data_IF_948567473668
#
_entry.id   IF_948567473668
#
_cell.length_a   1.000
_cell.length_b   1.000
_cell.length_c   1.000
_cell.angle_alpha   90.00
_cell.angle_beta   90.00
_cell.angle_gamma   90.00
#
_symmetry.space_group_name_H-M   'P 1'
#
loop_
_entity.id
_entity.type
_entity.pdbx_description
1 polymer ?
#
# COMPACT_ATOMS: atom_id res chain seq x y z
N UNK A 1 -8.38 3.17 3.85
CA UNK A 1 -7.38 3.20 3.67
C UNK A 1 -7.01 3.50 2.14
N UNK A 2 -8.02 2.94 0.95
CA UNK A 2 -7.41 2.78 -0.31
C UNK A 2 -7.75 4.07 -0.92
N UNK A 3 -9.44 4.56 -0.04
CA UNK A 3 -10.03 5.96 -0.55
C UNK A 3 -9.09 6.96 -0.47
N UNK A 4 -8.08 6.86 0.33
CA UNK A 4 -7.45 8.12 1.23
C UNK A 4 -6.49 8.42 0.09
N UNK A 5 -5.83 6.64 -0.83
CA UNK A 5 -4.83 6.85 -1.57
C UNK A 5 -5.67 7.24 -3.28
N UNK A 6 -6.81 7.22 -3.18
CA UNK A 6 -7.88 7.57 -4.33
C UNK A 6 -7.89 9.23 -4.28
N UNK A 7 -8.39 9.96 -2.95
CA UNK A 7 -8.84 11.44 -2.93
C UNK A 7 -7.27 11.76 -3.09
N UNK A 8 -6.29 11.47 -2.48
CA UNK A 8 -5.30 11.94 -2.89
C UNK A 8 -4.51 12.20 -3.95
N UNK A 9 -4.86 11.16 -5.03
CA UNK A 9 -4.57 11.55 -6.43
C UNK A 9 -5.25 12.61 -6.97
N UNK A 10 -6.98 11.96 -6.78
CA UNK A 10 -7.52 12.34 -8.11
C UNK A 10 -8.02 14.33 -7.37
N UNK A 11 -7.53 14.27 -5.80
CA UNK A 11 -8.00 15.96 -5.55
C UNK A 11 -7.18 16.36 -5.26
N UNK A 12 -6.08 16.13 -4.22
CA UNK A 12 -5.11 16.65 -4.32
C UNK A 12 -4.09 16.59 -5.36
N UNK A 13 -3.97 15.95 -6.34
CA UNK A 13 -3.01 16.11 -7.68
C UNK A 13 -1.79 15.03 -7.20
N UNK A 14 -1.54 14.11 -6.20
CA UNK A 14 -0.51 13.63 -5.75
C UNK A 14 -0.26 12.21 -7.47
N UNK A 15 0.34 12.16 -7.67
CA UNK A 15 0.98 11.32 -8.49
C UNK A 15 0.70 9.64 -7.74
N UNK A 16 0.38 8.70 -8.27
CA UNK A 16 -0.34 7.50 -7.90
C UNK A 16 0.78 7.05 -6.85
N UNK A 17 2.26 6.51 -7.71
CA UNK A 17 3.37 5.88 -6.59
C UNK A 17 3.51 6.66 -5.25
N UNK A 18 3.85 8.07 -5.32
CA UNK A 18 3.68 9.33 -3.91
C UNK A 18 2.63 8.84 -3.03
N UNK A 19 1.47 8.83 -3.78
CA UNK A 19 0.23 8.22 -2.66
C UNK A 19 0.16 7.27 -2.54
N UNK A 20 0.66 5.87 -3.12
CA UNK A 20 1.02 4.82 -2.51
C UNK A 20 2.08 4.98 -0.70
N UNK A 21 3.07 5.22 -1.56
CA UNK A 21 4.38 5.80 -0.63
C UNK A 21 3.43 6.20 1.08
N UNK A 22 2.66 7.64 0.98
CA UNK A 22 2.31 8.11 1.84
C UNK A 22 1.35 6.68 2.90
N UNK A 23 0.82 6.09 2.15
CA UNK A 23 -0.20 4.93 2.63
C UNK A 23 0.72 3.63 3.16
N UNK A 24 1.86 3.66 2.75
CA UNK A 24 2.60 2.89 3.23
C UNK A 24 4.02 2.74 3.38
N UNK A 25 4.94 3.15 2.92
CA UNK A 25 6.51 3.46 2.78
C UNK A 25 6.62 4.39 4.43
N UNK A 26 5.93 5.57 4.41
CA UNK A 26 6.18 6.98 5.40
C UNK A 26 5.65 6.49 7.00
N UNK A 27 4.34 5.81 7.01
CA UNK A 27 4.28 5.18 8.06
C UNK A 27 4.71 4.21 8.47
N UNK A 28 5.58 3.29 8.01
CA UNK A 28 6.06 2.24 8.35
C UNK A 28 7.95 3.00 8.69
N UNK A 29 8.08 3.89 8.14
CA UNK A 29 9.44 4.71 8.94
C UNK A 29 9.07 5.61 9.94
N UNK A 30 7.95 5.91 9.94
CA UNK A 30 7.71 6.71 11.00
C UNK A 30 7.28 5.86 12.52
N UNK A 31 7.13 4.61 12.75
CA UNK A 31 6.98 3.58 13.69
C UNK A 31 8.22 2.43 13.53
N UNK A 32 9.37 2.93 12.37
CA UNK A 32 10.48 2.11 12.58
C UNK A 32 10.30 1.09 12.20
N UNK A 33 9.71 0.42 11.59
CA UNK A 33 9.06 -0.77 10.45
C UNK A 33 9.84 -1.49 9.29
N UNK A 34 10.26 0.16 8.61
CA UNK A 34 10.60 0.04 7.49
C UNK A 34 11.76 -1.00 6.86
N UNK A 35 12.02 -1.89 7.43
CA UNK A 35 13.44 -2.48 7.35
C UNK A 35 12.63 -4.20 6.70
N UNK A 36 11.28 -4.18 7.56
CA UNK A 36 10.66 -5.30 7.08
C UNK A 36 8.53 -5.36 6.69
N UNK A 37 8.59 -4.07 6.17
CA UNK A 37 7.22 -3.38 6.05
C UNK A 37 7.33 -2.59 5.51
N UNK A 38 6.06 -2.12 3.95
CA UNK A 38 5.85 -0.63 3.47
C UNK A 38 6.65 -0.39 2.44
N UNK A 39 7.07 -1.76 1.49
CA UNK A 39 7.69 -1.55 0.66
C UNK A 39 7.51 -3.04 -0.13
N UNK A 40 8.19 -3.76 -1.41
CA UNK A 40 7.85 -4.68 -1.97
C UNK A 40 9.54 -4.90 -2.37
N UNK A 41 10.33 -5.87 -1.75
CA UNK A 41 11.44 -6.17 -2.05
C UNK A 41 11.89 -7.32 -1.25
N UNK A 42 13.00 -8.12 -1.62
CA UNK A 42 13.28 -9.57 -1.05
C UNK A 42 13.49 -9.48 0.01
N UNK A 43 13.52 -9.89 0.91
CA UNK A 43 13.46 -10.09 2.50
C UNK A 43 12.35 -9.32 3.17
N UNK A 44 11.45 -8.91 2.63
CA UNK A 44 10.30 -8.27 3.35
C UNK A 44 9.27 -9.16 3.45
N UNK A 45 8.36 -9.05 4.54
CA UNK A 45 7.15 -9.45 4.92
C UNK A 45 6.24 -9.37 3.75
N UNK A 46 5.69 -10.29 3.04
CA UNK A 46 4.53 -10.23 2.06
C UNK A 46 3.09 -9.48 2.98
N UNK A 47 3.75 -8.55 3.15
CA UNK A 47 1.88 -7.76 3.20
C UNK A 47 1.69 -6.99 2.23
N UNK A 48 0.69 -7.59 1.31
CA UNK A 48 0.46 -6.76 -0.39
C UNK A 48 -1.13 -6.35 -0.12
N UNK A 49 -1.14 -5.50 -0.97
CA UNK A 49 -2.93 -4.87 -1.39
C UNK A 49 -3.15 -5.32 -3.21
N UNK A 50 -3.62 -5.74 -3.75
CA UNK A 50 -4.19 -5.70 -5.01
C UNK A 50 -5.72 -5.29 -5.49
N UNK A 51 -5.12 -4.31 -6.02
CA UNK A 51 -6.60 -2.99 -6.29
C UNK A 51 -6.31 -2.71 -7.77
N UNK A 52 -7.89 -2.27 -8.58
CA UNK A 52 -7.85 -1.90 -9.45
C UNK A 52 -7.79 -0.26 -10.26
N UNK A 53 -7.77 0.00 -11.33
CA UNK A 53 -7.91 0.90 -11.55
C UNK A 53 -8.67 1.85 -11.07
N UNK A 54 -10.05 1.17 -10.80
CA UNK A 54 -10.84 2.10 -10.11
C UNK A 54 -10.70 1.88 -8.32
N UNK A 55 -9.96 1.76 -7.74
CA UNK A 55 -9.33 1.70 -6.62
C UNK A 55 -10.08 0.89 -5.88
N UNK A 56 -10.41 -0.22 -6.15
CA UNK A 56 -11.47 -1.04 -5.99
C UNK A 56 -10.60 -2.57 -5.25
N UNK A 57 -10.13 -2.63 -3.99
CA UNK A 57 -9.39 -3.88 -3.71
C UNK A 57 -9.82 -5.71 -4.09
N UNK A 58 -9.12 -5.94 -4.76
CA UNK A 58 -9.17 -7.14 -5.31
C UNK A 58 -9.31 -8.64 -4.32
N UNK A 59 -8.06 -8.25 -3.33
CA UNK A 59 -7.24 -9.21 -2.99
C UNK A 59 -6.22 -8.24 -1.92
N UNK A 60 -5.78 -9.23 -0.58
CA UNK A 60 -4.34 -8.85 -0.06
C UNK A 60 -3.93 -10.17 0.20
N UNK A 61 -2.85 -9.82 0.24
CA UNK A 61 -1.68 -11.05 1.34
C UNK A 61 -1.38 -10.73 2.19
N UNK A 62 -1.25 -11.40 3.47
CA UNK A 62 -0.94 -11.24 4.66
C UNK A 62 -0.30 -12.17 5.25
N UNK A 63 1.30 -11.66 5.77
CA UNK A 63 2.07 -12.73 6.05
C UNK A 63 2.29 -13.90 4.90
N UNK A 64 2.11 -13.29 3.58
CA UNK A 64 2.18 -14.29 2.28
C UNK A 64 1.11 -15.65 2.12
N UNK A 65 0.09 -15.14 3.26
CA UNK A 65 -1.54 -15.95 2.83
C UNK A 65 -2.46 -14.89 1.91
N UNK A 66 -2.55 -15.50 0.56
CA UNK A 66 -3.57 -14.96 -0.39
C UNK A 66 -4.96 -14.78 0.21
N UNK A 67 -5.62 -13.71 0.35
CA UNK A 67 -7.30 -13.83 0.60
C UNK A 67 -7.45 -12.97 -0.82
N UNK A 68 -8.72 -13.43 -1.20
CA UNK A 68 -9.39 -13.07 -2.03
C UNK A 68 -10.83 -11.95 -1.30
N UNK A 69 -10.99 -11.06 -1.74
CA UNK A 69 -12.17 -9.98 -1.64
C UNK A 69 -13.26 -10.51 -2.27
#
# INVERSE_FOLDING_TARGET
MIEAVQNSVEHAGIALDEAIRMATLYPARAIGVDKTLGAIKKGMVANLTIFDRDYHVRATVVNGEYEQN
#
